data_IF_237940605128
#
_entry.id   IF_237940605128
#
_cell.length_a   1.000
_cell.length_b   1.000
_cell.length_c   1.000
_cell.angle_alpha   90.00
_cell.angle_beta   90.00
_cell.angle_gamma   90.00
#
_symmetry.space_group_name_H-M   'P 1'
#
loop_
_entity.id
_entity.type
_entity.pdbx_description
1 polymer ?
#
# COMPACT_ATOMS: atom_id res chain seq x y z
N UNK A 1 6.34 20.17 18.07
CA UNK A 1 5.80 19.96 19.84
C UNK A 1 4.84 18.92 20.15
N UNK A 2 3.65 18.28 19.36
CA UNK A 2 2.36 17.52 19.40
C UNK A 2 3.12 16.20 19.39
N UNK A 3 4.09 15.60 18.81
CA UNK A 3 4.30 14.48 18.24
C UNK A 3 4.72 13.08 19.35
N UNK A 4 5.59 14.40 20.58
CA UNK A 4 6.14 13.43 21.58
C UNK A 4 5.46 12.88 22.75
N UNK A 5 4.19 14.18 22.82
CA UNK A 5 3.14 13.96 23.84
C UNK A 5 2.22 12.51 23.54
N UNK A 6 1.81 12.31 22.26
CA UNK A 6 0.86 11.26 21.90
C UNK A 6 1.84 9.97 21.79
N UNK A 7 3.04 10.16 21.88
CA UNK A 7 4.07 8.27 21.92
C UNK A 7 3.67 7.92 23.38
N UNK A 8 3.46 9.04 24.39
CA UNK A 8 3.37 8.58 26.06
C UNK A 8 2.01 8.25 26.07
N UNK A 9 1.37 8.81 25.20
CA UNK A 9 -0.87 8.88 25.98
C UNK A 9 -1.04 7.37 25.08
N UNK A 10 -0.54 6.90 24.41
CA UNK A 10 -1.21 5.73 23.53
C UNK A 10 -2.71 6.56 23.00
N UNK A 11 -2.13 7.47 22.43
CA UNK A 11 -3.57 8.07 22.07
C UNK A 11 -3.64 8.03 20.73
N UNK A 12 -2.90 7.77 19.95
CA UNK A 12 -2.94 7.22 18.46
C UNK A 12 -3.93 6.28 18.44
N UNK A 13 -5.60 6.94 18.42
CA UNK A 13 -6.69 6.40 18.05
C UNK A 13 -6.99 5.02 18.07
N UNK A 14 -7.44 4.20 18.69
CA UNK A 14 -7.75 2.94 18.77
C UNK A 14 -8.32 2.00 17.85
N UNK A 15 -8.42 2.33 16.25
CA UNK A 15 -8.43 1.04 15.32
C UNK A 15 -7.59 0.12 15.43
N UNK A 16 -6.57 0.31 15.72
CA UNK A 16 -5.56 -1.10 15.75
C UNK A 16 -6.00 -2.23 17.25
N UNK A 17 -6.60 -1.39 18.02
CA UNK A 17 -7.00 -2.46 18.99
C UNK A 17 -8.28 -2.77 18.63
N UNK A 18 -9.14 -2.58 17.82
CA UNK A 18 -10.32 -3.70 17.46
C UNK A 18 -9.92 -5.17 16.45
N UNK A 19 -8.42 -4.38 15.99
CA UNK A 19 -7.64 -5.40 14.71
C UNK A 19 -7.23 -6.26 16.23
N UNK A 20 -6.43 -6.22 16.90
CA UNK A 20 -5.77 -6.59 17.86
C UNK A 20 -6.39 -7.81 19.03
N UNK A 21 -7.69 -7.19 18.98
CA UNK A 21 -8.72 -8.11 19.86
C UNK A 21 -9.31 -9.44 19.08
N UNK A 22 -8.99 -9.33 17.71
CA UNK A 22 -9.21 -10.75 16.29
C UNK A 22 -8.20 -11.58 16.92
N UNK A 23 -9.09 -12.85 16.50
CA UNK A 23 -8.43 -14.42 16.88
C UNK A 23 -7.49 -13.96 15.47
N UNK A 24 -6.39 -15.04 15.16
CA UNK A 24 -5.78 -14.90 13.83
C UNK A 24 -6.41 -15.28 12.57
N UNK A 25 -7.60 -16.03 12.96
CA UNK A 25 -8.33 -16.48 11.71
C UNK A 25 -9.38 -15.60 11.83
N UNK A 26 -9.65 -14.61 12.26
CA UNK A 26 -10.88 -13.13 11.94
C UNK A 26 -10.03 -12.23 11.43
N UNK A 27 -8.68 -11.74 12.16
CA UNK A 27 -7.89 -10.91 10.91
C UNK A 27 -7.55 -11.62 9.37
N UNK A 28 -7.00 -12.83 8.94
CA UNK A 28 -7.13 -13.77 8.00
C UNK A 28 -8.44 -13.61 7.25
N UNK A 29 -9.68 -14.09 7.82
CA UNK A 29 -10.28 -13.82 7.04
C UNK A 29 -10.96 -12.38 6.53
N UNK A 30 -10.78 -11.12 6.85
CA UNK A 30 -11.03 -10.48 7.00
C UNK A 30 -9.98 -9.54 5.78
N UNK A 31 -8.93 -9.84 6.45
CA UNK A 31 -7.76 -9.36 5.00
C UNK A 31 -8.15 -10.26 4.09
N UNK A 32 -8.52 -11.67 3.62
CA UNK A 32 -9.07 -11.92 2.40
C UNK A 32 -10.39 -11.70 1.57
N UNK A 33 -11.45 -11.19 2.85
CA UNK A 33 -12.13 -10.31 1.84
C UNK A 33 -11.81 -9.23 1.24
N UNK A 34 -10.64 -8.03 1.91
CA UNK A 34 -10.04 -6.60 1.61
C UNK A 34 -9.40 -7.12 0.55
N UNK A 35 -9.24 -8.04 0.13
CA UNK A 35 -8.09 -8.41 -0.89
C UNK A 35 -8.51 -7.88 -2.25
N UNK A 36 -9.45 -8.82 -2.91
CA UNK A 36 -9.89 -8.37 -4.12
C UNK A 36 -10.21 -6.61 -3.87
N UNK A 37 -10.67 -4.98 -2.82
CA UNK A 37 -10.95 -4.32 -2.95
C UNK A 37 -9.52 -3.95 -3.45
N UNK A 38 -8.40 -4.20 -2.59
CA UNK A 38 -7.23 -3.95 -2.24
C UNK A 38 -6.48 -4.19 -4.05
N UNK A 39 -6.61 -5.41 -4.54
CA UNK A 39 -6.17 -5.80 -6.58
C UNK A 39 -6.71 -4.56 -7.25
N UNK A 40 -7.92 -4.65 -6.99
CA UNK A 40 -8.95 -3.33 -7.86
C UNK A 40 -7.73 -2.05 -7.47
N UNK A 41 -7.75 -1.18 -5.92
CA UNK A 41 -7.12 -0.36 -6.60
C UNK A 41 -5.88 -0.34 -6.69
N UNK A 42 -4.90 -1.15 -6.09
CA UNK A 42 -3.34 -1.37 -6.97
C UNK A 42 -3.59 -1.08 -8.57
N UNK A 43 -4.18 -2.31 -9.26
CA UNK A 43 -4.07 -2.32 -10.69
C UNK A 43 -4.97 -0.65 -11.41
N UNK A 44 -5.83 -0.19 -10.69
CA UNK A 44 -6.20 1.42 -11.25
C UNK A 44 -4.87 2.39 -10.97
N UNK A 45 -4.18 2.30 -9.49
CA UNK A 45 -2.95 3.17 -9.40
C UNK A 45 -1.88 2.49 -10.16
N UNK A 46 -1.56 1.45 -10.62
CA UNK A 46 -0.98 0.92 -11.74
C UNK A 46 -1.07 1.42 -13.18
N UNK A 47 -2.77 1.51 -13.71
CA UNK A 47 -2.48 1.85 -14.70
C UNK A 47 -2.81 3.23 -14.81
N UNK A 48 -3.46 3.98 -14.03
CA UNK A 48 -3.35 5.59 -14.06
C UNK A 48 -1.79 6.27 -13.90
N UNK A 49 -1.22 5.39 -12.76
CA UNK A 49 0.27 5.65 -12.35
C UNK A 49 1.16 5.76 -14.14
N UNK A 50 1.19 4.82 -14.78
CA UNK A 50 1.72 4.44 -16.28
C UNK A 50 0.76 6.04 -17.06
N UNK A 51 -0.36 5.93 -17.14
CA UNK A 51 -0.95 6.98 -17.71
C UNK A 51 -0.16 8.30 -17.95
N UNK A 52 -0.11 8.94 -16.52
CA UNK A 52 0.40 9.95 -15.62
C UNK A 52 1.83 9.68 -16.11
N UNK A 53 2.49 8.98 -16.10
CA UNK A 53 3.97 9.23 -16.55
C UNK A 53 4.40 9.14 -18.29
N UNK A 54 3.10 8.24 -19.00
CA UNK A 54 3.23 8.72 -20.29
C UNK A 54 3.18 10.06 -20.75
N UNK A 55 2.01 10.72 -20.45
CA UNK A 55 1.68 11.65 -20.62
C UNK A 55 2.80 12.93 -20.29
N UNK A 56 3.41 12.97 -19.22
CA UNK A 56 4.60 13.31 -18.56
C UNK A 56 5.77 13.25 -19.39
N UNK A 57 6.03 11.78 -20.26
CA UNK A 57 7.04 11.63 -21.23
C UNK A 57 6.96 12.53 -22.54
N UNK A 58 5.85 12.80 -22.84
CA UNK A 58 5.05 12.90 -24.10
C UNK A 58 5.33 13.81 -23.93
N UNK A 59 5.26 14.99 -22.78
CA UNK A 59 5.08 16.72 -23.05
C UNK A 59 6.64 16.90 -22.48
N UNK A 60 7.59 16.08 -22.19
CA UNK A 60 8.69 16.52 -21.57
C UNK A 60 9.27 17.21 -20.55
N UNK A 61 8.00 17.33 -19.54
CA UNK A 61 7.60 18.10 -18.77
C UNK A 61 8.49 18.08 -17.47
N UNK A 62 8.70 19.82 -17.69
CA UNK A 62 9.97 19.82 -16.65
C UNK A 62 8.96 20.77 -15.03
N UNK A 63 9.89 20.94 -14.59
CA UNK A 63 9.14 21.41 -13.35
C UNK A 63 8.99 23.02 -13.45
N UNK A 64 8.25 23.74 -12.68
CA UNK A 64 7.85 24.92 -12.84
C UNK A 64 8.73 25.73 -11.97
N UNK A 65 10.20 25.52 -11.38
CA UNK A 65 11.32 26.15 -11.23
C UNK A 65 12.49 26.70 -11.74
N UNK A 66 13.31 27.71 -11.21
CA UNK A 66 14.91 28.34 -12.15
C UNK A 66 15.63 27.42 -13.07
N UNK A 67 15.50 26.16 -12.38
CA UNK A 67 16.33 24.92 -13.02
C UNK A 67 15.59 24.12 -14.29
N UNK A 68 14.42 23.77 -13.93
CA UNK A 68 13.42 22.91 -14.92
C UNK A 68 13.80 21.71 -14.67
N UNK A 69 13.90 21.31 -13.72
CA UNK A 69 14.45 19.69 -13.75
C UNK A 69 13.36 18.75 -15.15
N UNK A 70 13.49 17.50 -15.46
CA UNK A 70 12.89 16.81 -15.76
C UNK A 70 11.93 15.94 -14.97
N UNK A 71 10.53 16.16 -14.93
CA UNK A 71 9.83 15.32 -13.82
C UNK A 71 9.05 14.17 -14.30
N UNK A 72 9.29 13.69 -15.32
CA UNK A 72 8.94 12.24 -15.76
C UNK A 72 9.60 10.80 -15.16
N UNK A 73 11.14 11.25 -14.95
CA UNK A 73 11.66 10.10 -13.92
C UNK A 73 11.14 10.19 -12.67
N UNK A 74 10.61 11.08 -12.29
CA UNK A 74 9.73 10.87 -10.94
C UNK A 74 8.75 10.17 -10.75
N UNK A 75 7.93 10.67 -11.77
CA UNK A 75 6.92 9.90 -12.22
C UNK A 75 6.65 8.74 -12.29
N UNK A 76 7.62 7.77 -12.46
CA UNK A 76 7.68 6.58 -12.84
C UNK A 76 7.97 5.93 -12.27
N UNK A 77 8.12 6.28 -10.63
CA UNK A 77 8.30 5.40 -9.65
C UNK A 77 6.77 5.58 -8.81
N UNK A 78 5.84 6.29 -8.75
CA UNK A 78 4.33 5.91 -9.14
C UNK A 78 3.99 4.38 -9.26
N UNK A 79 3.52 3.87 -10.07
CA UNK A 79 3.37 3.25 -10.86
C UNK A 79 4.24 2.04 -10.50
N UNK A 80 5.22 1.85 -10.57
CA UNK A 80 6.45 1.14 -9.91
C UNK A 80 6.46 0.80 -8.40
N UNK A 81 6.16 1.50 -8.09
CA UNK A 81 6.03 1.22 -6.41
C UNK A 81 5.03 0.44 -6.25
N UNK A 82 3.67 1.18 -6.89
CA UNK A 82 2.41 0.20 -6.83
C UNK A 82 2.47 -1.33 -7.41
N UNK A 83 3.34 -1.31 -8.19
CA UNK A 83 3.50 -2.66 -8.93
C UNK A 83 4.06 -3.32 -8.03
N UNK A 84 5.33 -2.70 -7.36
CA UNK A 84 6.11 -3.93 -6.26
C UNK A 84 5.12 -3.79 -5.25
N UNK A 85 3.89 -3.23 -4.29
CA UNK A 85 3.25 -2.91 -3.55
C UNK A 85 2.50 -4.46 -4.19
N UNK A 86 1.63 -3.79 -5.42
CA UNK A 86 1.09 -5.37 -5.61
C UNK A 86 1.39 -6.67 -5.31
N UNK A 87 2.56 -6.80 -5.83
CA UNK A 87 3.42 -8.25 -5.64
C UNK A 87 3.53 -8.52 -4.08
N UNK A 88 3.67 -7.56 -3.38
CA UNK A 88 3.86 -7.58 -1.31
C UNK A 88 2.60 -8.20 -1.11
N UNK A 89 1.63 -7.67 -1.41
CA UNK A 89 0.19 -7.69 -1.41
C UNK A 89 -0.43 -9.07 -1.51
N UNK A 90 0.29 -9.29 -3.12
CA UNK A 90 -0.30 -10.89 -3.38
C UNK A 90 0.15 -12.02 -2.42
N UNK A 91 1.77 -11.69 -1.63
CA UNK A 91 2.48 -12.55 -0.59
C UNK A 91 1.66 -12.45 0.62
N UNK A 92 0.89 -11.36 1.04
CA UNK A 92 0.61 -11.38 2.06
C UNK A 92 -0.73 -12.28 2.20
N UNK A 93 -1.26 -11.85 0.84
CA UNK A 93 -3.06 -12.88 0.29
C UNK A 93 -2.73 -14.34 0.47
N UNK A 94 -1.37 -14.84 0.12
CA UNK A 94 -1.18 -16.08 0.15
C UNK A 94 -0.81 -17.03 1.78
N UNK A 95 -0.02 -15.96 2.26
CA UNK A 95 -0.11 -16.25 3.73
C UNK A 95 -1.32 -16.40 4.88
N UNK A 96 -2.00 -15.29 4.82
CA UNK A 96 -3.70 -14.69 4.48
C UNK A 96 -4.45 -16.31 4.43
N UNK A 97 -4.65 -16.96 3.64
CA UNK A 97 -5.01 -17.94 3.03
C UNK A 97 -4.75 -19.24 4.05
N UNK A 98 -3.31 -19.22 4.02
CA UNK A 98 -2.60 -20.47 4.80
C UNK A 98 -2.79 -20.23 6.31
N UNK A 99 -3.36 -19.18 6.54
CA UNK A 99 -3.01 -18.90 7.77
C UNK A 99 -5.33 -19.49 8.09
N UNK A 100 -5.77 -18.74 7.46
CA UNK A 100 -6.80 -19.39 7.58
C UNK A 100 -7.16 -20.73 7.64
N UNK A 101 -6.84 -21.54 6.74
CA UNK A 101 -6.65 -22.84 6.22
C UNK A 101 -6.24 -23.51 7.99
N UNK A 102 -4.73 -23.36 8.07
CA UNK A 102 -4.26 -23.84 9.04
C UNK A 102 -4.50 -23.38 10.82
N UNK A 103 -4.66 -22.24 10.88
CA UNK A 103 -5.04 -21.42 12.15
C UNK A 103 -3.40 -21.06 12.65
N UNK A 104 -2.58 -21.39 12.13
CA UNK A 104 -1.17 -21.28 12.55
C UNK A 104 -0.49 -19.91 11.17
N UNK A 105 -0.27 -19.23 12.08
CA UNK A 105 0.68 -18.17 11.15
C UNK A 105 2.13 -18.92 10.77
N UNK A 106 2.41 -18.43 9.48
CA UNK A 106 3.19 -19.29 8.58
C UNK A 106 4.96 -18.53 9.87
N UNK A 107 5.77 -19.28 9.67
CA UNK A 107 7.03 -18.21 10.12
C UNK A 107 8.20 -17.91 8.89
N UNK A 108 8.41 -17.04 9.20
CA UNK A 108 9.27 -16.37 8.30
C UNK A 108 10.48 -17.15 7.54
#
# INVERSE_FOLDING_TARGET
MAGAYDLVTKAHIRVDFLYEHLSLRGKAIIDLITFPLFVLIITILVWKGIDFFWFSLSHLERSASMWAPPIYPVKIIIPLAAFLGGLQGLADFIRNLITAITGKRPAI
#
